data_IF_748820385728
#
_entry.id   IF_748820385728
#
_cell.length_a   1.000
_cell.length_b   1.000
_cell.length_c   1.000
_cell.angle_alpha   90.00
_cell.angle_beta   90.00
_cell.angle_gamma   90.00
#
_symmetry.space_group_name_H-M   'P 1'
#
loop_
_entity.id
_entity.type
_entity.pdbx_description
1 polymer ?
#
# COMPACT_ATOMS: atom_id res chain seq x y z
N UNK A 1 -43.33 10.04 11.12
CA UNK A 1 -42.58 9.23 12.11
C UNK A 1 -42.25 7.45 11.56
N UNK A 2 -41.30 7.61 10.69
CA UNK A 2 -40.78 5.79 10.42
C UNK A 2 -39.46 5.71 10.64
N UNK A 3 -39.67 4.56 11.71
CA UNK A 3 -38.54 3.93 11.81
C UNK A 3 -37.87 2.81 10.60
N UNK A 4 -37.42 3.46 9.84
CA UNK A 4 -36.68 2.00 9.00
C UNK A 4 -35.40 0.95 10.52
N UNK A 5 -36.02 0.06 10.67
CA UNK A 5 -34.15 -0.69 11.42
C UNK A 5 -33.78 -0.99 10.40
N UNK A 6 -32.21 -1.03 10.18
CA UNK A 6 -31.07 -2.19 9.61
C UNK A 6 -31.51 -3.10 9.83
N UNK A 7 -31.51 -4.23 8.75
CA UNK A 7 -31.39 -5.68 8.93
C UNK A 7 -29.93 -5.99 8.64
N UNK A 8 -29.27 -6.50 9.79
CA UNK A 8 -27.81 -7.30 9.66
C UNK A 8 -26.72 -6.91 8.58
N UNK A 9 -25.61 -7.00 9.08
CA UNK A 9 -24.54 -7.08 7.86
C UNK A 9 -23.93 -8.35 8.17
N UNK A 10 -24.15 -9.45 7.39
CA UNK A 10 -23.52 -10.52 6.97
C UNK A 10 -23.97 -10.95 5.69
N UNK A 11 -22.78 -10.86 4.55
CA UNK A 11 -22.76 -12.00 3.83
C UNK A 11 -21.92 -10.89 2.28
N UNK A 12 -20.83 -11.21 2.63
CA UNK A 12 -19.72 -10.55 1.58
C UNK A 12 -18.18 -11.22 2.14
N UNK A 13 -18.48 -12.75 2.36
CA UNK A 13 -16.55 -13.22 2.40
C UNK A 13 -17.03 -14.73 2.22
N UNK A 14 -17.05 -14.91 0.53
CA UNK A 14 -16.88 -16.47 -0.23
C UNK A 14 -15.66 -16.01 -0.77
N UNK A 15 -14.44 -16.75 0.22
CA UNK A 15 -12.87 -17.22 -0.58
C UNK A 15 -12.41 -18.45 -0.08
N UNK A 16 -11.82 -18.92 -0.76
CA UNK A 16 -11.76 -20.44 -1.04
C UNK A 16 -10.58 -21.35 0.30
N UNK A 17 -10.33 -20.66 1.51
CA UNK A 17 -9.20 -20.82 2.38
C UNK A 17 -10.43 -20.72 3.86
N UNK A 18 -11.08 -21.73 4.59
CA UNK A 18 -11.75 -22.09 5.69
C UNK A 18 -10.43 -23.23 6.56
N UNK A 19 -10.15 -22.79 7.54
CA UNK A 19 -10.18 -24.10 8.60
C UNK A 19 -9.87 -23.06 10.06
N UNK A 20 -10.81 -23.38 10.61
CA UNK A 20 -10.83 -22.89 11.91
C UNK A 20 -9.88 -23.19 13.34
N UNK A 21 -9.79 -22.73 14.20
CA UNK A 21 -9.04 -23.12 15.32
C UNK A 21 -8.85 -21.53 16.49
N UNK A 22 -9.79 -21.54 17.46
CA UNK A 22 -9.69 -20.25 18.54
C UNK A 22 -8.79 -20.81 19.19
N UNK A 23 -8.17 -19.99 19.75
CA UNK A 23 -7.12 -19.44 20.68
C UNK A 23 -7.68 -18.40 21.69
N UNK A 24 -8.04 -18.63 22.75
CA UNK A 24 -8.42 -16.76 23.29
C UNK A 24 -6.91 -16.09 23.65
N UNK A 25 -7.43 -14.55 22.92
CA UNK A 25 -6.56 -13.67 23.35
C UNK A 25 -5.83 -13.21 24.73
N UNK A 26 -4.82 -13.15 25.11
CA UNK A 26 -4.29 -12.83 26.37
C UNK A 26 -3.31 -11.49 25.62
N UNK A 27 -3.96 -10.61 26.33
CA UNK A 27 -3.47 -9.13 26.47
C UNK A 27 -1.93 -8.90 27.01
N UNK A 28 -0.80 -8.68 26.29
CA UNK A 28 0.10 -8.41 27.21
C UNK A 28 0.41 -6.81 27.58
N UNK A 29 0.73 -6.64 28.58
CA UNK A 29 0.78 -4.72 29.89
C UNK A 29 2.18 -4.65 29.18
N UNK A 30 2.16 -3.52 28.96
CA UNK A 30 3.89 -2.76 28.78
C UNK A 30 4.66 -2.89 30.20
N UNK A 31 5.85 -3.43 29.68
CA UNK A 31 7.20 -3.47 30.73
C UNK A 31 8.06 -3.56 29.75
N UNK A 32 9.33 -3.27 29.65
CA UNK A 32 10.75 -3.41 29.27
C UNK A 32 11.60 -4.91 28.76
N UNK A 33 12.02 -4.22 27.52
CA UNK A 33 13.13 -4.84 26.56
C UNK A 33 13.43 -4.45 25.95
N UNK A 34 14.41 -3.89 25.45
CA UNK A 34 15.32 -3.94 24.10
C UNK A 34 15.95 -5.39 23.83
N UNK A 35 15.03 -5.77 22.97
CA UNK A 35 14.94 -6.89 22.35
C UNK A 35 15.21 -6.12 21.11
N UNK A 36 16.21 -6.42 19.83
CA UNK A 36 15.69 -6.22 18.25
C UNK A 36 14.87 -6.91 17.92
N UNK A 37 13.66 -6.95 17.83
CA UNK A 37 12.60 -7.54 17.00
C UNK A 37 12.18 -8.29 15.72
N UNK A 38 12.93 -8.97 15.39
CA UNK A 38 13.81 -9.48 14.08
C UNK A 38 12.58 -10.96 13.98
N UNK A 39 11.55 -10.31 14.25
CA UNK A 39 10.53 -11.41 13.63
C UNK A 39 9.29 -11.87 13.25
N UNK A 40 8.42 -9.79 13.00
CA UNK A 40 7.27 -9.51 13.25
C UNK A 40 7.16 -8.62 12.01
N UNK A 41 6.65 -9.10 11.03
CA UNK A 41 6.38 -8.52 9.81
C UNK A 41 4.96 -7.37 10.09
N UNK A 42 5.59 -6.36 9.09
CA UNK A 42 4.70 -4.84 10.43
C UNK A 42 3.64 -4.35 8.85
N UNK A 43 2.40 -4.63 9.82
CA UNK A 43 1.14 -4.65 8.98
C UNK A 43 0.08 -3.90 9.98
N UNK A 44 0.16 -2.72 9.15
CA UNK A 44 -1.57 -1.56 9.40
C UNK A 44 -2.49 -1.61 8.89
N UNK A 45 -3.14 -2.11 9.82
CA UNK A 45 -4.90 -2.36 9.21
C UNK A 45 -6.07 -1.03 9.16
N UNK A 46 -6.28 -1.15 8.20
CA UNK A 46 -6.73 -0.23 7.55
C UNK A 46 -7.90 0.21 8.96
N UNK A 47 -8.31 2.08 8.85
CA UNK A 47 -9.17 2.57 9.48
C UNK A 47 -10.08 3.87 8.64
N UNK A 48 -10.87 3.68 8.80
CA UNK A 48 -11.68 4.30 7.73
C UNK A 48 -11.91 3.75 6.52
N UNK A 49 -11.54 5.02 5.50
CA UNK A 49 -11.43 4.94 3.78
C UNK A 49 -9.96 5.33 3.67
N UNK A 50 -8.91 5.04 4.78
CA UNK A 50 -7.19 5.84 4.26
C UNK A 50 -6.58 4.60 3.92
N UNK A 51 -6.45 3.81 2.87
CA UNK A 51 -6.11 2.78 2.36
C UNK A 51 -5.09 3.06 1.67
N UNK A 52 -4.78 4.13 1.12
CA UNK A 52 -3.20 4.61 0.13
C UNK A 52 -2.32 4.92 1.19
N UNK A 53 -2.89 5.49 2.70
CA UNK A 53 -1.89 5.72 3.80
C UNK A 53 -1.46 4.34 4.17
N UNK A 54 -2.09 3.30 4.48
CA UNK A 54 -2.33 1.94 4.91
C UNK A 54 -0.79 1.26 4.06
N UNK A 55 -1.48 1.23 2.88
CA UNK A 55 -0.70 0.81 2.03
C UNK A 55 1.16 1.15 1.40
N UNK A 56 0.86 2.87 1.71
CA UNK A 56 2.61 3.10 1.74
C UNK A 56 3.27 2.89 3.12
N UNK A 57 2.22 2.77 4.46
CA UNK A 57 2.95 2.38 5.75
C UNK A 57 3.47 0.79 5.58
N UNK A 58 2.47 -0.30 4.95
CA UNK A 58 2.84 -1.77 4.70
C UNK A 58 4.33 -1.65 3.97
N UNK A 59 4.11 -0.50 2.52
CA UNK A 59 4.56 -1.08 1.73
C UNK A 59 6.43 -0.69 2.29
N UNK A 60 6.30 0.10 3.24
CA UNK A 60 7.81 0.51 3.79
C UNK A 60 8.10 0.03 5.14
N UNK A 61 7.22 -1.14 5.51
CA UNK A 61 7.28 -1.54 7.11
C UNK A 61 7.53 -0.62 7.91
N UNK A 62 6.82 0.30 7.99
CA UNK A 62 6.64 1.00 9.31
C UNK A 62 8.00 2.23 9.27
N UNK A 63 8.42 2.18 8.37
CA UNK A 63 9.61 3.16 8.02
C UNK A 63 9.40 4.53 7.82
N UNK A 64 9.44 5.91 8.55
CA UNK A 64 8.77 7.02 8.38
C UNK A 64 7.43 7.14 8.32
N UNK A 65 6.40 6.56 9.11
CA UNK A 65 5.13 6.24 9.19
C UNK A 65 4.14 7.53 8.48
N UNK A 66 3.39 7.17 7.34
CA UNK A 66 2.45 8.35 7.02
C UNK A 66 1.05 8.34 7.55
N UNK A 67 1.26 10.09 7.54
CA UNK A 67 -0.62 10.08 8.34
C UNK A 67 -1.24 10.83 7.45
N UNK A 68 -2.39 11.20 8.16
CA UNK A 68 -3.04 11.76 7.13
C UNK A 68 -3.00 13.44 7.16
N UNK A 69 -2.81 14.41 7.85
CA UNK A 69 -2.26 15.40 7.83
C UNK A 69 -1.07 15.68 6.60
N UNK A 70 0.01 15.00 6.71
CA UNK A 70 1.16 14.73 5.86
C UNK A 70 0.54 14.64 4.46
N UNK A 71 -0.54 13.38 4.05
CA UNK A 71 -0.71 12.63 3.26
C UNK A 71 -1.89 14.35 2.55
N UNK A 72 -2.56 14.85 3.43
CA UNK A 72 -3.40 15.99 2.96
C UNK A 72 -2.25 17.22 2.54
N UNK A 73 -1.13 17.61 3.28
CA UNK A 73 -0.58 18.47 2.68
C UNK A 73 0.09 18.52 1.27
N UNK A 74 0.63 17.14 0.77
CA UNK A 74 1.24 16.81 -0.39
C UNK A 74 -0.09 16.73 -1.52
N UNK A 75 -1.36 16.06 -0.94
CA UNK A 75 -2.32 16.39 -1.64
C UNK A 75 -2.82 18.18 -2.38
N UNK A 76 -2.56 19.00 -1.20
CA UNK A 76 -2.68 20.56 -0.87
C UNK A 76 -1.69 21.03 -2.06
N UNK A 77 -0.22 20.50 -1.84
CA UNK A 77 0.84 21.43 -2.79
C UNK A 77 0.59 20.80 -4.28
N UNK A 78 0.11 19.93 -4.38
CA UNK A 78 -0.62 19.45 -5.84
C UNK A 78 -1.59 19.98 -6.76
N UNK A 79 -2.89 20.48 -5.59
CA UNK A 79 -3.86 21.21 -6.18
C UNK A 79 -3.18 22.62 -6.70
N UNK A 80 -2.11 23.62 -5.80
CA UNK A 80 -1.82 24.52 -5.79
C UNK A 80 -0.63 24.61 -7.29
N UNK A 81 0.24 23.79 -7.29
CA UNK A 81 0.88 23.65 -8.27
C UNK A 81 0.40 23.25 -9.88
N UNK A 82 -1.11 22.64 -9.88
CA UNK A 82 -1.75 22.77 -11.46
C UNK A 82 -2.24 24.49 -11.74
N UNK A 83 -1.76 23.99 -13.15
CA UNK A 83 -1.87 25.53 -13.68
C UNK A 83 -3.82 26.05 -13.81
N UNK A 84 -4.06 24.71 -14.05
CA UNK A 84 -5.38 24.48 -14.05
C UNK A 84 -6.03 24.49 -12.61
N UNK A 85 -5.30 24.28 -11.73
CA UNK A 85 -5.47 24.26 -10.38
C UNK A 85 -6.24 25.20 -9.35
N UNK A 86 -6.34 25.97 -9.85
CA UNK A 86 -7.03 27.29 -8.76
C UNK A 86 -8.62 27.35 -8.64
N UNK A 87 -8.61 26.14 -8.95
CA UNK A 87 -10.11 25.90 -9.08
C UNK A 87 -10.59 25.14 -7.70
N UNK A 88 -11.20 25.68 -6.63
CA UNK A 88 -11.56 25.52 -5.26
C UNK A 88 -12.20 23.58 -5.04
N UNK A 89 -12.58 22.93 -4.14
CA UNK A 89 -13.40 22.11 -4.45
C UNK A 89 -14.75 21.94 -5.06
N UNK A 90 -15.11 23.23 -5.14
CA UNK A 90 -16.36 23.51 -5.47
C UNK A 90 -16.69 24.02 -7.01
N UNK A 91 -15.18 23.81 -7.85
CA UNK A 91 -15.83 24.06 -9.18
C UNK A 91 -15.41 22.94 -10.33
N UNK A 92 -14.53 21.83 -9.18
CA UNK A 92 -14.12 20.81 -10.18
C UNK A 92 -14.67 19.14 -9.59
N UNK A 93 -14.81 19.64 -7.96
CA UNK A 93 -15.44 18.30 -7.88
C UNK A 93 -16.98 17.55 -7.66
N UNK A 94 -17.84 18.82 -6.95
CA UNK A 94 -19.30 19.08 -6.58
C UNK A 94 -19.65 20.69 -6.99
N UNK A 95 -20.58 20.92 -7.18
CA UNK A 95 -21.44 22.66 -6.75
C UNK A 95 -21.51 23.15 -5.54
N UNK A 96 -21.55 24.14 -5.64
CA UNK A 96 -21.52 24.74 -4.14
C UNK A 96 -22.21 23.75 -3.19
N UNK A 97 -23.65 23.85 -3.41
CA UNK A 97 -25.16 23.03 -2.77
C UNK A 97 -24.33 21.55 -2.54
N UNK A 98 -23.68 21.02 -3.17
CA UNK A 98 -23.62 19.09 -2.65
C UNK A 98 -22.44 19.73 -1.86
N UNK A 99 -21.27 20.84 -1.71
CA UNK A 99 -20.21 20.72 -0.80
C UNK A 99 -19.97 21.16 0.50
N UNK A 100 -21.04 21.19 1.11
CA UNK A 100 -21.95 21.37 2.29
C UNK A 100 -22.38 20.18 2.99
N UNK A 101 -20.98 19.63 3.21
CA UNK A 101 -21.06 18.08 3.81
C UNK A 101 -20.83 16.69 3.33
N UNK A 102 -21.04 16.44 2.34
CA UNK A 102 -21.22 15.17 1.14
C UNK A 102 -19.79 14.85 0.70
N UNK A 103 -18.73 15.70 -0.07
CA UNK A 103 -17.55 15.47 -0.61
C UNK A 103 -16.59 14.96 0.05
N UNK A 104 -16.57 13.62 0.12
CA UNK A 104 -15.77 12.73 0.97
C UNK A 104 -14.28 13.11 0.56
N UNK A 105 -14.01 13.78 -0.33
CA UNK A 105 -12.17 14.36 -0.65
C UNK A 105 -12.68 15.94 -0.17
N UNK A 106 -13.01 16.28 0.50
CA UNK A 106 -13.18 17.84 0.78
C UNK A 106 -13.40 17.34 2.72
N UNK A 107 -14.07 16.16 2.86
CA UNK A 107 -13.86 15.97 4.97
C UNK A 107 -12.95 14.59 4.51
N UNK A 108 -11.80 14.74 3.80
CA UNK A 108 -10.77 14.12 4.20
C UNK A 108 -10.80 12.27 4.49
N UNK A 109 -11.96 12.02 3.08
CA UNK A 109 -12.11 10.36 4.11
C UNK A 109 -11.14 9.81 3.08
N UNK A 110 -9.65 10.34 2.91
CA UNK A 110 -8.97 8.96 2.50
C UNK A 110 -8.66 8.43 1.14
N UNK A 111 -9.42 9.34 -0.25
CA UNK A 111 -9.86 8.93 -1.13
C UNK A 111 -8.38 9.83 -1.82
N UNK A 112 -7.08 9.46 -2.33
CA UNK A 112 -6.01 10.13 -2.98
C UNK A 112 -5.88 9.65 -3.95
N UNK A 113 -5.26 10.22 -5.09
CA UNK A 113 -5.09 9.50 -5.99
C UNK A 113 -3.75 9.35 -6.27
N UNK A 114 -3.42 8.71 -7.36
CA UNK A 114 -1.67 7.78 -7.85
C UNK A 114 -0.68 8.97 -7.22
N UNK A 115 -0.83 10.55 -7.52
CA UNK A 115 0.03 11.32 -7.66
C UNK A 115 0.29 11.77 -6.41
N UNK A 116 -0.37 11.75 -5.48
CA UNK A 116 0.24 11.64 -3.96
C UNK A 116 1.08 10.71 -3.28
N UNK A 117 0.47 9.44 -4.07
CA UNK A 117 1.21 8.06 -3.59
C UNK A 117 2.07 8.35 -4.27
N UNK A 118 2.84 8.73 -5.17
CA UNK A 118 3.75 8.76 -5.91
C UNK A 118 4.73 9.89 -5.12
N UNK A 119 4.80 11.58 -5.13
CA UNK A 119 4.70 11.81 -4.53
C UNK A 119 5.79 11.56 -2.62
N UNK A 120 4.27 11.31 -2.11
CA UNK A 120 4.86 10.48 -0.70
C UNK A 120 5.80 9.69 -0.32
N UNK A 121 5.72 8.71 -1.08
CA UNK A 121 7.20 7.90 -1.50
C UNK A 121 8.31 8.21 -2.36
N UNK A 122 8.10 9.20 -2.93
CA UNK A 122 9.54 10.32 -3.46
C UNK A 122 9.94 11.04 -2.09
N UNK A 123 9.23 11.46 -1.66
CA UNK A 123 9.78 12.36 -0.11
C UNK A 123 10.59 11.21 0.94
N UNK A 124 10.45 9.75 1.16
CA UNK A 124 10.96 8.91 1.54
C UNK A 124 12.10 8.07 0.60
N UNK A 125 12.56 8.83 0.01
CA UNK A 125 13.47 7.89 -0.70
C UNK A 125 13.25 7.07 -1.71
N UNK A 126 12.29 7.02 -2.55
CA UNK A 126 11.74 5.61 -3.33
C UNK A 126 11.38 6.52 -4.86
N UNK A 127 11.88 5.55 -5.70
CA UNK A 127 11.41 6.08 -6.93
C UNK A 127 10.53 4.70 -7.45
N UNK A 128 9.39 5.69 -8.22
CA UNK A 128 7.90 4.99 -8.31
C UNK A 128 7.64 4.95 -9.67
N UNK A 129 7.84 3.31 -10.37
CA UNK A 129 7.30 3.15 -11.67
C UNK A 129 5.93 2.49 -12.13
N UNK A 130 5.10 2.65 -12.89
CA UNK A 130 4.10 1.98 -13.12
C UNK A 130 4.27 0.51 -13.93
N UNK A 131 4.03 -0.30 -13.74
CA UNK A 131 4.14 -1.45 -14.59
C UNK A 131 2.79 -1.45 -15.95
N UNK A 132 3.60 -2.02 -16.76
CA UNK A 132 2.58 -2.23 -17.79
C UNK A 132 1.43 -2.73 -18.06
N UNK A 133 0.11 -2.52 -17.76
CA UNK A 133 -0.73 -4.05 -17.73
C UNK A 133 -1.14 -4.52 -18.77
N UNK A 134 -0.93 -3.79 -20.12
CA UNK A 134 -0.87 -4.68 -21.29
C UNK A 134 0.00 -5.89 -21.65
N UNK A 135 1.17 -5.71 -20.81
CA UNK A 135 2.01 -6.95 -20.79
C UNK A 135 2.64 -8.00 -19.76
N UNK A 136 2.93 -9.11 -20.18
CA UNK A 136 2.87 -9.88 -18.57
C UNK A 136 3.36 -9.26 -17.30
N UNK A 137 3.14 -9.43 -16.01
CA UNK A 137 3.88 -8.60 -14.66
C UNK A 137 5.43 -9.25 -14.61
N UNK A 138 5.51 -10.22 -14.71
CA UNK A 138 6.34 -11.25 -13.46
C UNK A 138 7.62 -10.09 -14.51
N UNK A 139 7.93 -10.17 -16.15
CA UNK A 139 9.26 -10.24 -15.91
C UNK A 139 9.33 -7.99 -15.44
N UNK A 140 8.34 -7.59 -15.52
CA UNK A 140 8.42 -6.40 -15.16
C UNK A 140 8.77 -5.86 -14.27
N UNK A 141 8.52 -7.22 -13.08
CA UNK A 141 8.38 -6.83 -11.19
C UNK A 141 10.36 -6.54 -10.93
N UNK A 142 11.38 -7.06 -11.91
CA UNK A 142 12.50 -7.12 -11.18
C UNK A 142 12.32 -7.61 -9.53
N UNK A 143 12.46 -8.65 -9.43
CA UNK A 143 12.17 -8.99 -8.06
C UNK A 143 13.12 -9.47 -7.78
N UNK A 144 14.78 -9.97 -8.33
CA UNK A 144 15.61 -9.65 -7.74
C UNK A 144 16.61 -8.64 -7.33
N UNK A 145 15.90 -7.72 -7.47
CA UNK A 145 16.70 -5.94 -7.81
C UNK A 145 17.10 -6.23 -5.96
N UNK A 146 18.05 -5.76 -5.58
CA UNK A 146 18.70 -5.23 -3.87
C UNK A 146 17.25 -4.33 -3.66
N UNK A 147 17.29 -3.06 -4.32
CA UNK A 147 16.81 -1.95 -3.97
C UNK A 147 15.20 -2.15 -4.43
N UNK A 148 14.82 -3.05 -4.90
CA UNK A 148 12.92 -3.41 -4.56
C UNK A 148 12.81 -3.31 -3.63
N UNK A 149 12.30 -1.97 -2.85
CA UNK A 149 10.78 -1.88 -1.62
C UNK A 149 9.72 -3.19 -1.73
N UNK A 150 9.36 -2.84 -3.07
CA UNK A 150 7.83 -3.36 -3.11
C UNK A 150 7.08 -2.92 -4.33
N UNK A 151 5.61 -3.26 -3.84
CA UNK A 151 4.53 -3.04 -4.91
C UNK A 151 3.39 -2.54 -4.55
N UNK A 152 2.82 -1.91 -5.03
CA UNK A 152 1.70 -1.07 -4.42
C UNK A 152 0.35 -1.21 -6.04
N UNK A 153 -0.51 -2.26 -5.54
CA UNK A 153 -2.26 -2.26 -6.56
C UNK A 153 -2.83 -1.51 -6.40
N UNK A 154 -3.59 -0.95 -6.91
CA UNK A 154 -4.52 -0.05 -7.36
C UNK A 154 -5.86 -0.47 -8.31
N UNK A 155 -6.23 -1.14 -7.36
CA UNK A 155 -7.51 -1.85 -7.93
C UNK A 155 -9.12 -1.06 -8.07
N UNK A 156 -10.19 -0.92 -9.03
CA UNK A 156 -11.22 -0.29 -8.63
C UNK A 156 -12.30 -1.51 -8.52
N UNK A 157 -12.93 -0.97 -7.05
CA UNK A 157 -13.44 -1.67 -6.41
C UNK A 157 -15.06 -1.05 -6.68
N UNK A 158 -15.97 -2.29 -7.15
CA UNK A 158 -17.73 -1.59 -7.00
C UNK A 158 -18.34 -1.99 -5.52
N UNK A 159 -18.57 -0.27 -5.00
CA UNK A 159 -19.03 -0.08 -3.63
C UNK A 159 -21.05 -0.41 -3.95
N UNK A 160 -21.99 -0.69 -3.52
CA UNK A 160 -22.96 -0.52 -3.21
C UNK A 160 -23.93 -0.80 -4.78
N UNK A 161 -24.08 -2.10 -5.37
CA UNK A 161 -24.54 -3.15 -6.02
C UNK A 161 -23.62 -2.38 -7.47
N UNK A 162 -22.88 -1.83 -7.42
CA UNK A 162 -22.16 -1.43 -8.88
C UNK A 162 -22.42 0.11 -9.07
N UNK A 163 -22.97 0.89 -8.23
CA UNK A 163 -23.38 2.19 -8.02
C UNK A 163 -21.63 3.05 -8.24
N UNK A 164 -21.03 2.97 -6.96
CA UNK A 164 -20.36 3.72 -6.85
C UNK A 164 -18.73 2.84 -7.16
N UNK A 165 -17.40 2.98 -7.92
CA UNK A 165 -16.78 2.86 -8.17
C UNK A 165 -15.74 3.06 -7.16
N UNK A 166 -14.91 2.62 -6.51
CA UNK A 166 -14.15 3.14 -5.24
C UNK A 166 -12.25 2.88 -5.77
N UNK A 167 -11.45 3.31 -5.70
CA UNK A 167 -9.92 2.68 -5.84
C UNK A 167 -9.74 1.99 -4.50
N UNK A 168 -8.73 0.96 -4.54
CA UNK A 168 -8.52 0.59 -3.58
C UNK A 168 -6.70 -0.11 -3.85
N UNK A 169 -5.98 0.94 -2.25
CA UNK A 169 -4.84 0.53 -2.67
C UNK A 169 -4.39 -0.34 -1.52
N UNK A 170 -3.32 -1.00 -2.22
CA UNK A 170 -2.51 -1.99 -1.27
C UNK A 170 -1.51 -1.90 -1.45
N UNK A 171 -0.07 -2.94 -0.42
CA UNK A 171 1.12 -3.26 -0.51
C UNK A 171 1.06 -4.70 -0.96
N UNK A 172 2.17 -5.14 -1.65
CA UNK A 172 2.97 -6.20 -1.88
C UNK A 172 4.54 -6.47 -1.17
N UNK A 173 4.79 -7.19 -0.58
CA UNK A 173 6.42 -6.63 -0.02
C UNK A 173 7.07 -8.07 0.35
N UNK A 174 8.01 -8.40 0.09
CA UNK A 174 9.27 -9.24 0.58
C UNK A 174 9.96 -8.98 2.16
N UNK A 175 9.52 -10.08 2.73
CA UNK A 175 9.99 -9.07 3.97
C UNK A 175 10.90 -11.01 4.76
N UNK A 176 12.05 -11.14 4.71
CA UNK A 176 12.73 -11.76 5.14
C UNK A 176 12.66 -13.59 4.17
N UNK A 177 12.85 -12.86 3.09
CA UNK A 177 12.39 -13.90 1.56
C UNK A 177 11.19 -14.32 1.32
N UNK A 178 10.07 -13.60 1.69
CA UNK A 178 8.52 -14.19 1.90
C UNK A 178 8.15 -12.78 1.13
N UNK A 179 7.23 -13.13 0.09
CA UNK A 179 6.50 -11.92 -0.34
C UNK A 179 4.97 -11.84 0.54
N UNK A 180 4.45 -11.15 0.41
CA UNK A 180 3.50 -10.79 1.86
C UNK A 180 2.55 -9.93 1.10
N UNK A 181 1.26 -10.53 0.74
CA UNK A 181 -0.05 -9.48 0.84
C UNK A 181 -0.28 -8.90 1.73
N UNK A 182 0.11 -7.44 1.89
CA UNK A 182 -0.67 -6.49 3.06
C UNK A 182 -1.49 -5.63 2.47
N UNK A 183 -2.74 -6.10 2.36
CA UNK A 183 -3.95 -5.60 2.29
C UNK A 183 -4.11 -5.31 3.43
N UNK A 184 -4.12 -3.77 4.05
CA UNK A 184 -5.14 -3.05 5.63
C UNK A 184 -6.44 -3.87 5.70
N UNK A 185 -7.37 -4.07 4.72
CA UNK A 185 -8.25 -5.36 4.82
C UNK A 185 -7.97 -5.96 5.72
N UNK A 186 -6.90 -7.31 5.48
CA UNK A 186 -6.74 -8.30 6.12
C UNK A 186 -6.82 -8.01 7.52
N UNK A 187 -7.01 -9.75 8.66
CA UNK A 187 -6.76 -9.33 9.72
C UNK A 187 -4.84 -8.82 10.44
N UNK A 188 -4.60 -10.44 9.17
CA UNK A 188 -2.70 -10.22 9.22
C UNK A 188 -2.25 -10.76 7.92
N UNK A 189 -1.08 -10.41 7.92
CA UNK A 189 -0.82 -10.62 6.39
C UNK A 189 -0.50 -11.58 5.62
N UNK A 190 -0.49 -11.95 4.65
CA UNK A 190 -0.99 -13.26 4.06
C UNK A 190 0.48 -13.77 3.36
N UNK A 191 0.93 -15.01 3.33
CA UNK A 191 2.25 -14.88 2.68
C UNK A 191 1.79 -15.36 1.26
N UNK A 192 2.36 -15.44 0.23
CA UNK A 192 2.15 -15.86 -1.04
C UNK A 192 2.53 -17.46 -1.18
N UNK A 193 2.11 -18.29 -1.52
CA UNK A 193 2.64 -19.92 -1.51
C UNK A 193 2.43 -20.76 -0.64
N UNK A 194 2.27 -22.34 -1.08
CA UNK A 194 1.74 -23.10 -0.37
C UNK A 194 2.59 -23.10 1.17
N UNK A 195 4.32 -22.81 0.70
CA UNK A 195 5.07 -22.94 2.18
C UNK A 195 5.08 -22.11 3.42
N UNK A 196 3.74 -20.47 3.09
CA UNK A 196 3.59 -19.59 4.03
C UNK A 196 3.73 -19.59 4.89
N UNK A 197 4.33 -20.88 5.72
CA UNK A 197 4.33 -20.69 7.57
C UNK A 197 5.94 -20.50 7.97
N UNK A 198 6.12 -19.26 8.62
CA UNK A 198 7.31 -19.07 9.18
C UNK A 198 7.71 -19.91 10.32
N UNK A 199 9.10 -20.76 10.62
CA UNK A 199 10.14 -20.22 10.03
C UNK A 199 10.60 -21.71 9.38
N UNK A 200 10.71 -21.85 7.78
CA UNK A 200 11.93 -22.49 7.49
C UNK A 200 12.96 -22.19 8.57
N UNK A 201 13.72 -23.49 7.92
CA UNK A 201 15.39 -23.97 8.67
C UNK A 201 16.26 -22.87 8.37
N UNK A 202 16.95 -23.03 9.04
CA UNK A 202 18.49 -21.99 9.06
C UNK A 202 19.35 -22.28 7.47
N UNK A 203 18.68 -22.54 6.77
CA UNK A 203 18.98 -23.48 5.32
C UNK A 203 18.90 -21.47 4.05
N UNK A 204 17.97 -20.30 4.29
CA UNK A 204 18.14 -18.95 3.53
C UNK A 204 18.07 -19.56 1.95
N UNK A 205 17.15 -20.21 1.82
CA UNK A 205 16.15 -20.04 0.50
C UNK A 205 15.30 -19.30 0.49
N UNK A 206 16.22 -17.97 -0.84
CA UNK A 206 15.07 -17.17 -1.37
C UNK A 206 13.96 -17.26 -1.38
N UNK A 207 12.98 -16.60 -1.72
CA UNK A 207 12.00 -17.11 -2.50
C UNK A 207 11.69 -18.12 -3.42
N UNK A 208 10.73 -19.27 -3.18
CA UNK A 208 10.65 -20.50 -3.83
C UNK A 208 10.22 -19.66 -5.59
N UNK A 209 10.58 -19.99 -6.14
CA UNK A 209 10.79 -19.53 -7.59
C UNK A 209 9.04 -19.48 -7.55
N UNK A 210 8.04 -20.67 -7.02
CA UNK A 210 6.89 -20.84 -7.37
C UNK A 210 5.61 -19.88 -6.56
N UNK A 211 6.53 -19.51 -5.40
CA UNK A 211 5.94 -18.00 -5.05
C UNK A 211 5.69 -16.96 -5.61
N UNK A 212 6.89 -16.98 -6.13
CA UNK A 212 7.13 -15.47 -6.72
C UNK A 212 5.76 -15.40 -8.33
N UNK A 213 5.83 -16.73 -8.92
CA UNK A 213 4.93 -16.81 -9.82
C UNK A 213 3.39 -16.67 -9.40
N UNK A 214 2.93 -17.25 -8.78
CA UNK A 214 1.75 -17.19 -7.84
C UNK A 214 1.34 -16.34 -7.31
N UNK A 215 2.56 -15.33 -6.59
CA UNK A 215 1.93 -13.43 -7.08
C UNK A 215 1.91 -12.74 -7.81
N UNK A 216 3.02 -13.13 -8.97
CA UNK A 216 2.49 -12.45 -10.38
C UNK A 216 1.41 -12.63 -11.06
N UNK A 217 1.23 -13.90 -11.12
CA UNK A 217 -0.20 -14.44 -11.45
C UNK A 217 -1.48 -13.53 -10.80
N UNK A 218 -1.66 -13.80 -9.44
CA UNK A 218 -2.86 -13.60 -8.71
C UNK A 218 -2.67 -11.83 -8.82
N UNK A 219 -1.51 -10.88 -8.83
CA UNK A 219 -1.65 -9.70 -9.30
C UNK A 219 -2.01 -8.97 -10.92
N UNK A 220 -1.52 -10.39 -11.39
CA UNK A 220 -2.25 -10.05 -13.46
C UNK A 220 -3.70 -10.33 -12.96
N UNK A 221 -4.33 -11.19 -12.68
CA UNK A 221 -5.54 -11.88 -12.29
C UNK A 221 -6.44 -11.00 -11.65
N UNK A 222 -5.52 -10.25 -10.59
CA UNK A 222 -6.71 -8.75 -9.81
C UNK A 222 -6.79 -7.43 -10.86
N UNK A 223 -5.53 -7.15 -11.53
CA UNK A 223 -5.27 -6.13 -12.58
C UNK A 223 -6.54 -5.95 -13.72
N UNK A 224 -6.78 -7.25 -14.24
CA UNK A 224 -7.44 -7.61 -15.37
C UNK A 224 -9.32 -7.80 -15.11
N UNK A 225 -9.31 -8.20 -14.05
CA UNK A 225 -10.59 -8.16 -13.26
C UNK A 225 -10.89 -7.13 -12.74
N UNK A 226 -10.12 -6.04 -11.97
CA UNK A 226 -10.27 -4.90 -11.59
C UNK A 226 -9.81 -3.72 -12.29
N UNK A 227 -9.91 -3.70 -13.31
CA UNK A 227 -9.49 -2.76 -14.17
C UNK A 227 -8.03 -1.79 -13.59
N UNK A 228 -7.12 -2.65 -12.78
CA UNK A 228 -6.19 -2.23 -11.84
C UNK A 228 -5.08 -1.64 -12.46
N UNK A 229 -4.30 -1.01 -11.61
CA UNK A 229 -2.87 -0.41 -12.33
C UNK A 229 -2.02 -1.15 -11.18
N UNK A 230 -0.49 -1.39 -11.18
CA UNK A 230 0.25 -1.69 -10.45
C UNK A 230 1.43 -0.69 -10.21
N UNK A 231 1.89 -0.07 -9.04
CA UNK A 231 3.16 0.69 -8.77
C UNK A 231 4.48 -0.21 -8.42
N UNK A 232 5.26 -0.35 -8.59
CA UNK A 232 6.70 -0.57 -8.46
C UNK A 232 7.70 0.46 -7.79
N UNK A 233 8.40 -0.02 -6.60
CA UNK A 233 8.34 1.23 -5.65
C UNK A 233 10.15 0.33 -5.62
N UNK A 234 10.82 1.16 -5.65
CA UNK A 234 12.55 0.96 -5.42
C UNK A 234 13.25 1.99 -4.55
N UNK A 235 14.21 1.31 -3.58
CA UNK A 235 14.74 2.98 -3.12
C UNK A 235 15.72 3.16 -4.16
N UNK A 236 15.70 4.71 -3.85
CA UNK A 236 17.27 5.70 -4.73
C UNK A 236 18.09 5.08 -3.99
N UNK A 237 19.52 5.16 -4.62
CA UNK A 237 21.03 4.89 -4.02
C UNK A 237 21.09 6.51 -3.22
N UNK A 238 21.60 7.14 -2.44
CA UNK A 238 21.89 8.20 -1.72
C UNK A 238 23.42 8.26 -3.02
N UNK A 239 23.45 8.75 -3.33
CA UNK A 239 24.42 10.04 -4.12
C UNK A 239 25.48 10.40 -3.01
N UNK A 240 26.04 9.41 -2.61
CA UNK A 240 27.65 9.71 -2.01
C UNK A 240 28.49 10.54 -2.59
N UNK A 241 28.34 11.74 -3.28
CA UNK A 241 28.88 12.41 -3.59
C UNK A 241 29.59 13.32 -2.54
N UNK A 242 30.58 12.96 -2.19
CA UNK A 242 31.42 13.31 -1.19
C UNK A 242 32.63 13.38 -1.27
N UNK A 243 33.05 13.74 -2.66
CA UNK A 243 34.61 13.73 -3.12
C UNK A 243 35.07 15.12 -2.20
N UNK A 244 35.58 15.01 -1.38
CA UNK A 244 36.82 15.74 -1.26
C UNK A 244 37.72 16.87 -2.40
N UNK A 245 37.48 17.46 -2.53
CA UNK A 245 38.70 18.45 -3.37
C UNK A 245 39.97 18.26 -3.08
N UNK A 246 40.97 17.48 -3.34
CA UNK A 246 42.02 16.91 -3.52
C UNK A 246 43.08 18.25 -3.22
N UNK A 247 43.92 18.69 -2.38
CA UNK A 247 45.07 19.37 -2.21
C UNK A 247 46.35 19.35 -3.48
N UNK A 248 46.41 20.08 -4.25
CA UNK A 248 47.36 20.10 -4.88
C UNK A 248 48.20 21.26 -4.35
N UNK A 249 49.15 20.32 -3.47
CA UNK A 249 50.48 20.80 -2.82
C UNK A 249 51.24 21.37 -4.18
N UNK A 250 51.76 22.55 -4.32
CA UNK A 250 52.46 23.11 -5.42
C UNK A 250 53.76 23.36 -4.45
N UNK A 251 54.59 22.42 -4.77
CA UNK A 251 56.26 22.66 -4.85
C UNK A 251 56.52 23.05 -6.30
#
# INVERSE_FOLDING_TARGET
>A
RLRLRCASPRQCCEGPWRHCGGHRSRRPTAAGGMDSEAGSVFHERQRKALCAIHAVNNVLQGEELLEQPEMEQIAAQLRAGDVYGRLSCAERCCTWSECLGSCARCLGQGYYDANVMILALQARGCTVSWCNRTKPLLPQLGLDQPDLVGLIANLRTSRCFGCVASNHWFAVRCVNGLWYNLDSKLLEPEAFGPDAQWPADSSGMGPNAANVEAMAEYLQGLINKHDGNLLRIVRQRGDSSGGDPASDGKD
#
